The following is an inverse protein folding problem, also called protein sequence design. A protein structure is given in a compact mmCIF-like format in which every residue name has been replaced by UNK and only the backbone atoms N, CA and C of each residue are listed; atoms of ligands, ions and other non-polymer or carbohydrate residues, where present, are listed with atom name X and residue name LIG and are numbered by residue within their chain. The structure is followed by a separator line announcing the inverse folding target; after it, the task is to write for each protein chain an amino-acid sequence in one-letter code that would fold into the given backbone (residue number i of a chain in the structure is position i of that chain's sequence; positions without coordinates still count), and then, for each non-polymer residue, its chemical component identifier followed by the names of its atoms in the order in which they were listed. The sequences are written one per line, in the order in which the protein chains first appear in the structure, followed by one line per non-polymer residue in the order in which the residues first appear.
data_IF_898234596940
#
_entry.id   IF_898234596940
#
_cell.length_a   1.000
_cell.length_b   1.000
_cell.length_c   1.000
_cell.angle_alpha   90.00
_cell.angle_beta   90.00
_cell.angle_gamma   90.00
#
_symmetry.space_group_name_H-M   'P 1'
#
loop_
_entity.id
_entity.type
_entity.pdbx_description
1 polymer ?
#
# COMPACT_ATOMS: atom_id res chain seq x y z
N UNK A 1 22.76 15.30 -24.10
CA UNK A 1 22.29 14.56 -23.12
C UNK A 1 22.25 14.99 -21.79
N UNK A 2 21.47 16.87 -21.70
CA UNK A 2 22.04 17.52 -20.51
C UNK A 2 21.34 16.66 -19.29
N UNK A 3 21.99 16.84 -18.01
CA UNK A 3 21.32 15.80 -16.87
C UNK A 3 19.68 15.64 -16.58
N UNK A 4 19.36 17.34 -17.36
CA UNK A 4 17.34 17.47 -17.03
C UNK A 4 16.64 16.54 -17.54
N UNK A 5 17.57 16.28 -18.98
CA UNK A 5 16.97 15.11 -19.92
C UNK A 5 16.34 13.81 -19.08
N UNK A 6 16.99 13.25 -18.23
CA UNK A 6 16.69 12.38 -17.58
C UNK A 6 16.75 12.17 -16.25
N UNK A 7 15.82 13.34 -15.72
CA UNK A 7 15.09 13.76 -14.65
C UNK A 7 13.86 12.76 -14.78
N UNK A 8 13.15 13.09 -15.33
CA UNK A 8 11.79 12.36 -16.02
C UNK A 8 11.73 10.81 -15.61
N UNK A 9 12.64 10.28 -16.19
CA UNK A 9 12.80 8.86 -16.20
C UNK A 9 13.38 8.45 -15.19
N UNK A 10 14.29 9.37 -14.19
CA UNK A 10 14.95 8.77 -12.94
C UNK A 10 13.64 8.70 -11.90
N UNK A 11 12.83 10.34 -11.67
CA UNK A 11 11.77 10.27 -11.06
C UNK A 11 10.96 9.35 -10.79
N UNK A 12 10.34 9.09 -12.45
CA UNK A 12 9.41 7.83 -13.13
C UNK A 12 9.43 6.25 -12.07
N UNK A 13 11.25 6.06 -12.34
CA UNK A 13 11.24 4.38 -11.67
C UNK A 13 11.55 4.51 -9.64
N UNK A 14 12.33 5.84 -9.40
CA UNK A 14 11.59 6.40 -8.15
C UNK A 14 10.21 5.87 -7.74
N UNK A 15 9.20 6.63 -8.15
CA UNK A 15 7.97 6.51 -7.88
C UNK A 15 7.17 5.22 -8.09
N UNK A 16 7.46 4.35 -9.72
CA UNK A 16 6.78 3.48 -9.63
C UNK A 16 7.51 2.35 -9.11
N UNK A 17 8.78 2.12 -8.62
CA UNK A 17 9.39 0.79 -7.94
C UNK A 17 8.61 0.78 -6.22
N UNK A 18 8.78 2.13 -5.71
CA UNK A 18 7.34 2.28 -4.23
C UNK A 18 6.33 2.21 -4.38
N UNK A 19 5.59 2.62 -5.38
CA UNK A 19 4.44 2.03 -5.49
C UNK A 19 4.12 1.14 -5.74
N UNK A 20 4.53 0.01 -6.55
CA UNK A 20 4.62 -1.51 -6.25
C UNK A 20 4.82 -2.13 -5.45
N UNK A 21 5.40 -1.79 -4.30
CA UNK A 21 6.17 -2.25 -3.07
C UNK A 21 4.63 -2.22 -2.15
N UNK A 22 3.81 -0.83 -1.99
CA UNK A 22 2.52 0.00 -1.65
C UNK A 22 1.27 -0.95 -1.95
N UNK A 23 1.29 -1.31 -3.01
CA UNK A 23 0.09 -1.69 -3.45
C UNK A 23 0.17 -3.60 -3.47
N UNK A 24 0.77 -3.93 -3.06
CA UNK A 24 1.63 -5.64 -2.56
C UNK A 24 1.07 -5.58 -1.52
N UNK A 25 1.86 -4.51 -0.48
CA UNK A 25 1.51 -4.64 0.80
C UNK A 25 0.18 -4.34 1.45
N UNK A 26 -0.98 -3.20 0.88
CA UNK A 26 -1.82 -3.45 0.82
C UNK A 26 -2.75 -4.61 0.32
N UNK A 27 -2.82 -4.63 -0.36
CA UNK A 27 -3.03 -6.08 -1.21
C UNK A 27 -3.01 -7.16 -0.21
N UNK A 28 -1.98 -7.50 0.20
CA UNK A 28 -1.88 -8.44 1.06
C UNK A 28 -2.44 -8.13 2.34
N UNK A 29 -2.68 -7.34 2.82
CA UNK A 29 -3.06 -6.55 4.32
C UNK A 29 -4.71 -6.49 3.96
N UNK A 30 -5.17 -6.22 2.99
CA UNK A 30 -6.67 -6.98 2.53
C UNK A 30 -7.13 -7.72 2.45
N UNK A 31 -6.46 -8.74 1.56
CA UNK A 31 -6.74 -10.05 2.06
C UNK A 31 -6.96 -10.90 3.55
N UNK A 32 -6.31 -10.27 4.52
CA UNK A 32 -5.90 -10.79 5.74
C UNK A 32 -7.26 -10.00 6.49
N UNK A 33 -7.08 -9.13 6.43
CA UNK A 33 -8.38 -7.70 6.89
C UNK A 33 -9.99 -8.63 6.41
N UNK A 34 -10.32 -9.36 5.28
CA UNK A 34 -11.29 -9.45 4.70
C UNK A 34 -11.54 -11.22 5.48
N UNK A 35 -10.38 -12.08 5.31
CA UNK A 35 -10.25 -13.20 5.54
C UNK A 35 -10.54 -13.63 7.39
N UNK A 36 -10.12 -12.71 8.18
CA UNK A 36 -10.27 -11.92 9.70
C UNK A 36 -11.77 -11.77 9.71
N UNK A 37 -12.35 -10.81 8.87
CA UNK A 37 -13.69 -10.40 9.01
C UNK A 37 -14.93 -11.36 8.92
N UNK A 38 -14.55 -12.16 7.89
CA UNK A 38 -15.19 -12.74 7.83
C UNK A 38 -15.26 -14.58 8.91
N UNK A 39 -14.31 -14.80 9.48
CA UNK A 39 -14.40 -15.57 10.60
C UNK A 39 -14.84 -14.87 12.05
N UNK A 40 -14.62 -13.24 12.31
CA UNK A 40 -15.01 -13.06 13.68
C UNK A 40 -15.26 -11.59 13.29
N UNK A 41 -16.71 -11.45 13.07
CA UNK A 41 -17.11 -9.85 12.56
C UNK A 41 -17.18 -8.98 13.71
N UNK A 42 -17.12 -9.80 14.68
CA UNK A 42 -16.80 -8.23 16.22
C UNK A 42 -15.47 -7.95 16.59
N UNK A 43 -14.87 -8.58 15.55
CA UNK A 43 -13.71 -7.73 15.41
C UNK A 43 -13.05 -6.58 14.17
N UNK A 44 -14.52 -6.74 13.38
CA UNK A 44 -14.23 -5.87 12.55
C UNK A 44 -13.65 -4.29 12.56
N UNK A 45 -14.49 -3.73 12.90
CA UNK A 45 -14.54 -2.54 13.69
C UNK A 45 -13.14 -1.94 14.26
N UNK A 46 -12.38 -2.61 15.10
CA UNK A 46 -10.85 -2.50 15.66
C UNK A 46 -9.97 -2.89 14.47
N UNK A 47 -10.24 -3.84 13.70
CA UNK A 47 -8.75 -4.40 12.76
C UNK A 47 -9.20 -3.25 11.03
N UNK A 48 -10.58 -2.68 11.10
CA UNK A 48 -11.06 -1.79 10.02
C UNK A 48 -9.68 -0.50 10.20
N UNK A 49 -9.60 -0.10 11.62
CA UNK A 49 -9.10 1.08 11.85
C UNK A 49 -7.68 1.18 11.56
N UNK A 50 -7.74 0.03 12.42
CA UNK A 50 -6.07 -0.31 12.17
C UNK A 50 -5.48 -1.00 10.89
N UNK A 51 -6.45 -1.38 9.67
CA UNK A 51 -6.23 -1.17 8.38
C UNK A 51 -5.64 -0.23 7.79
N UNK A 52 -6.79 0.46 7.91
CA UNK A 52 -6.73 2.08 7.57
C UNK A 52 -5.14 3.09 7.98
N UNK A 53 -5.25 3.36 9.15
CA UNK A 53 -3.84 3.67 9.84
C UNK A 53 -2.44 2.68 8.95
N UNK A 54 -2.70 1.34 8.91
CA UNK A 54 -1.08 1.01 8.01
C UNK A 54 -1.71 1.14 6.62
N UNK A 55 -2.61 1.49 5.88
CA UNK A 55 -2.34 1.73 4.59
C UNK A 55 -1.85 3.24 4.55
N UNK A 56 -2.44 3.73 5.17
CA UNK A 56 -2.45 5.68 4.87
C UNK A 56 -0.75 5.71 5.56
N UNK A 57 -0.15 4.78 6.20
CA UNK A 57 1.55 4.91 6.61
C UNK A 57 1.92 4.15 5.49
N UNK A 58 1.77 3.12 5.03
CA UNK A 58 2.06 2.64 3.40
C UNK A 58 2.58 3.47 1.92
N UNK A 59 1.14 4.16 1.70
CA UNK A 59 0.97 5.28 0.64
C UNK A 59 2.12 6.45 1.17
#
# INVERSE_FOLDING_TARGET
MNGIDLLPLGVGHMIGLGAVGSCLGVGLLGSKFLESSARQPELMESLQTKVFLLVGVLD
#
